data_IF_740737935643
#
_entry.id   IF_740737935643
#
_cell.length_a   1.000
_cell.length_b   1.000
_cell.length_c   1.000
_cell.angle_alpha   90.00
_cell.angle_beta   90.00
_cell.angle_gamma   90.00
#
_symmetry.space_group_name_H-M   'P 1'
#
loop_
_entity.id
_entity.type
_entity.pdbx_description
1 polymer ?
#
# COMPACT_ATOMS: atom_id res chain seq x y z
N UNK A 1 35.87 62.92 6.12
CA UNK A 1 35.13 61.89 6.10
C UNK A 1 36.08 60.60 4.88
N UNK A 2 35.78 59.65 5.25
CA UNK A 2 36.38 58.86 4.86
C UNK A 2 36.08 58.62 2.90
N UNK A 3 36.82 57.92 2.56
CA UNK A 3 36.59 58.19 0.76
C UNK A 3 36.81 56.59 0.36
N UNK A 4 37.60 55.54 1.51
CA UNK A 4 37.82 53.74 0.62
C UNK A 4 37.42 53.27 2.37
N UNK A 5 37.08 52.21 2.58
CA UNK A 5 36.18 51.03 3.05
C UNK A 5 36.79 49.88 2.63
N UNK A 6 37.20 49.36 3.81
CA UNK A 6 37.28 47.36 3.58
C UNK A 6 36.80 46.84 4.80
N UNK A 7 35.79 46.09 4.62
CA UNK A 7 34.74 45.12 4.92
C UNK A 7 35.65 43.38 5.30
N UNK A 8 36.10 42.90 6.47
CA UNK A 8 36.08 41.60 6.24
C UNK A 8 35.01 40.93 7.45
N UNK A 9 34.48 40.17 7.25
CA UNK A 9 33.43 39.63 7.69
C UNK A 9 33.83 38.32 8.51
N UNK A 10 34.84 38.48 8.96
CA UNK A 10 35.48 36.73 9.74
C UNK A 10 35.03 35.49 8.72
N UNK A 11 34.61 35.62 7.75
CA UNK A 11 34.39 34.09 6.87
C UNK A 11 35.13 34.08 5.85
N UNK A 12 36.08 34.86 5.47
CA UNK A 12 37.25 34.99 4.40
C UNK A 12 36.74 35.44 3.06
N UNK A 13 35.43 36.31 3.07
CA UNK A 13 35.15 37.48 2.53
C UNK A 13 35.15 38.54 2.93
N UNK A 14 35.10 39.72 1.68
CA UNK A 14 36.06 40.67 2.17
C UNK A 14 34.86 41.83 0.79
N UNK A 15 34.61 43.11 1.18
CA UNK A 15 33.85 44.08 0.60
C UNK A 15 34.92 45.44 0.59
N UNK A 16 34.26 46.54 -0.20
CA UNK A 16 35.08 47.78 -0.34
C UNK A 16 33.64 48.37 -0.49
N UNK A 17 32.29 48.42 -0.71
CA UNK A 17 31.66 49.08 -0.66
C UNK A 17 31.08 49.50 0.33
N UNK A 18 30.76 50.91 0.69
CA UNK A 18 30.14 51.76 1.89
C UNK A 18 29.36 51.11 2.32
N UNK A 19 28.30 50.48 1.94
CA UNK A 19 27.07 50.04 2.22
C UNK A 19 26.72 48.98 1.60
N UNK A 20 26.75 47.17 2.24
CA UNK A 20 26.08 46.64 1.62
C UNK A 20 25.58 45.31 2.63
N UNK A 21 24.79 44.19 2.09
CA UNK A 21 24.35 42.97 2.64
C UNK A 21 25.39 41.83 2.60
N UNK A 22 25.15 40.86 4.25
CA UNK A 22 26.05 39.98 3.60
C UNK A 22 25.89 38.83 4.20
N UNK A 23 25.63 37.44 3.67
CA UNK A 23 25.20 36.22 3.88
C UNK A 23 26.43 35.41 4.77
N UNK A 24 25.61 34.57 5.52
CA UNK A 24 26.68 33.64 6.26
C UNK A 24 25.43 32.41 6.00
N UNK A 25 26.25 31.38 5.32
CA UNK A 25 26.15 29.91 4.95
C UNK A 25 26.40 29.24 6.24
N UNK A 26 27.19 28.95 7.38
CA UNK A 26 27.22 28.20 8.41
C UNK A 26 27.20 28.95 9.62
N UNK A 27 26.73 28.43 10.83
CA UNK A 27 26.58 28.86 12.10
C UNK A 27 27.92 28.79 12.29
N UNK A 28 27.78 30.03 13.45
CA UNK A 28 29.26 30.17 14.31
C UNK A 28 29.21 31.52 14.99
N UNK A 29 30.16 32.13 15.54
CA UNK A 29 30.85 33.31 15.92
C UNK A 29 31.66 34.22 14.91
N UNK A 30 31.26 35.33 14.61
CA UNK A 30 32.30 36.12 13.61
C UNK A 30 33.04 37.25 14.05
N UNK A 31 34.13 37.39 13.61
CA UNK A 31 34.45 38.40 14.14
C UNK A 31 34.34 39.71 12.75
N UNK A 32 33.76 40.92 12.72
CA UNK A 32 33.65 41.34 11.63
C UNK A 32 34.84 42.96 11.79
N UNK A 33 34.88 43.19 10.66
CA UNK A 33 35.74 44.35 10.51
C UNK A 33 35.59 45.26 9.37
N UNK A 34 35.71 46.86 10.10
CA UNK A 34 35.55 47.98 8.88
C UNK A 34 36.81 48.84 8.97
N UNK A 35 37.68 49.01 8.14
CA UNK A 35 38.32 49.45 8.27
C UNK A 35 38.18 50.91 7.24
N UNK A 36 38.49 51.95 7.78
CA UNK A 36 37.68 53.67 6.91
C UNK A 36 39.04 54.16 6.84
N UNK A 37 39.08 54.59 5.69
CA UNK A 37 40.39 55.62 5.02
C UNK A 37 40.07 56.84 4.43
N UNK A 38 40.73 58.05 4.94
CA UNK A 38 40.28 59.50 4.43
C UNK A 38 41.41 59.67 3.13
N UNK A 39 41.08 60.91 2.01
CA UNK A 39 42.37 61.28 1.47
C UNK A 39 44.06 61.41 1.51
N UNK A 40 44.13 61.46 2.74
CA UNK A 40 45.34 61.24 2.99
C UNK A 40 46.05 60.44 3.73
N UNK A 41 45.60 59.03 3.84
CA UNK A 41 45.88 57.76 4.24
C UNK A 41 45.61 57.29 5.38
N UNK A 42 45.21 58.47 5.98
CA UNK A 42 45.16 58.10 7.64
C UNK A 42 43.76 57.00 7.62
N UNK A 43 43.93 56.09 8.60
CA UNK A 43 42.69 54.87 8.57
C UNK A 43 42.38 54.44 10.46
N UNK A 44 41.07 54.13 10.27
CA UNK A 44 40.65 53.34 11.84
C UNK A 44 39.91 52.34 11.22
N UNK A 45 39.53 51.48 12.46
CA UNK A 45 39.25 50.20 12.26
C UNK A 45 38.63 49.54 13.44
N UNK A 46 36.95 49.10 13.02
CA UNK A 46 36.19 48.91 14.18
C UNK A 46 35.90 47.37 14.10
N UNK A 47 35.23 46.71 14.92
CA UNK A 47 35.03 45.21 15.10
C UNK A 47 34.11 45.30 16.16
N UNK A 48 33.20 44.61 15.49
CA UNK A 48 31.80 43.98 15.72
C UNK A 48 31.89 42.13 16.20
N UNK A 49 31.66 41.67 16.79
CA UNK A 49 31.10 40.11 17.10
C UNK A 49 29.71 40.41 16.70
N UNK A 50 29.17 39.04 15.61
CA UNK A 50 28.25 38.64 15.07
C UNK A 50 27.90 37.35 15.73
N UNK A 51 26.67 36.49 15.95
CA UNK A 51 26.46 34.80 16.45
C UNK A 51 25.02 34.65 15.44
N UNK A 52 25.90 33.71 14.22
CA UNK A 52 24.97 32.78 13.27
C UNK A 52 24.47 31.87 14.19
N UNK A 53 23.29 31.88 14.70
CA UNK A 53 22.59 30.79 14.93
C UNK A 53 22.51 29.22 14.68
N UNK A 54 22.80 28.39 14.95
CA UNK A 54 22.24 27.02 14.18
C UNK A 54 20.82 26.76 14.00
N UNK A 55 20.36 26.64 12.56
CA UNK A 55 19.21 25.58 12.77
C UNK A 55 19.35 24.39 12.93
N UNK A 56 18.34 23.37 12.92
CA UNK A 56 18.29 22.21 13.38
C UNK A 56 18.60 21.26 12.41
N UNK A 57 19.19 20.49 11.94
CA UNK A 57 19.22 19.11 10.78
C UNK A 57 18.46 18.26 11.14
N UNK A 58 17.26 17.99 10.25
CA UNK A 58 16.33 17.19 10.22
C UNK A 58 15.95 16.17 9.53
N UNK A 59 15.75 14.70 10.45
CA UNK A 59 15.95 13.50 9.23
C UNK A 59 15.35 12.55 9.84
N UNK A 60 15.03 11.43 9.35
CA UNK A 60 14.29 10.15 10.00
C UNK A 60 14.33 9.32 9.16
N UNK A 61 14.31 7.88 9.14
CA UNK A 61 13.60 6.69 8.72
C UNK A 61 12.65 6.17 9.08
N UNK A 62 12.25 5.27 8.02
CA UNK A 62 10.74 4.55 8.80
C UNK A 62 11.14 3.12 8.09
N UNK A 63 9.82 2.37 9.14
CA UNK A 63 9.81 0.79 9.27
C UNK A 63 8.59 0.42 9.21
N UNK A 64 8.21 -0.22 7.69
CA UNK A 64 6.85 -0.96 7.76
C UNK A 64 6.45 -1.58 8.58
N UNK A 65 5.56 -2.05 9.52
CA UNK A 65 5.73 -3.15 10.51
C UNK A 65 4.59 -4.51 10.04
N UNK A 66 4.00 -3.65 8.71
CA UNK A 66 2.92 -5.11 7.62
C UNK A 66 3.23 -4.53 6.94
N UNK A 67 3.27 -5.70 5.87
CA UNK A 67 3.28 -5.25 4.33
C UNK A 67 1.80 -6.24 4.26
N UNK A 68 1.36 -5.56 3.10
CA UNK A 68 -0.10 -6.16 2.47
C UNK A 68 -1.49 -6.23 3.88
N UNK A 69 -1.20 -5.18 4.71
CA UNK A 69 -2.49 -4.88 5.55
C UNK A 69 -3.15 -3.60 5.69
N UNK A 70 -4.11 -3.52 5.43
CA UNK A 70 -5.20 -2.03 5.68
C UNK A 70 -6.12 -2.35 6.84
N UNK A 71 -5.74 -1.44 7.87
CA UNK A 71 -4.66 -0.43 7.81
C UNK A 71 -3.52 -0.91 8.05
N UNK A 72 -2.52 -0.25 7.98
CA UNK A 72 -0.95 -0.63 7.80
C UNK A 72 -0.22 0.52 9.14
N UNK A 73 0.59 -0.27 9.75
CA UNK A 73 1.17 0.03 10.51
C UNK A 73 2.56 0.52 10.22
N UNK A 74 3.32 1.39 10.37
CA UNK A 74 4.66 1.95 10.48
C UNK A 74 5.21 2.54 11.77
N UNK A 75 6.80 2.63 11.77
CA UNK A 75 7.39 3.23 13.49
C UNK A 75 8.17 4.12 11.93
N UNK A 76 8.31 5.34 12.79
CA UNK A 76 9.32 6.30 12.69
C UNK A 76 10.11 6.94 13.43
N UNK A 77 11.57 6.62 13.27
CA UNK A 77 12.72 7.09 13.80
C UNK A 77 13.22 8.53 13.47
N UNK A 78 13.13 9.12 14.49
CA UNK A 78 13.89 9.74 13.89
C UNK A 78 15.20 10.15 14.60
N UNK A 79 16.24 11.07 13.37
CA UNK A 79 17.52 11.22 13.66
C UNK A 79 18.08 12.33 13.52
N UNK A 80 17.51 13.27 13.44
CA UNK A 80 17.30 14.88 13.52
C UNK A 80 18.66 15.32 14.84
N UNK A 81 19.34 16.35 14.75
CA UNK A 81 20.05 16.80 15.53
C UNK A 81 19.53 18.15 15.61
N UNK A 82 19.99 18.73 16.95
CA UNK A 82 20.18 20.33 17.56
C UNK A 82 18.63 21.13 17.60
N UNK A 83 17.80 19.61 17.65
CA UNK A 83 15.90 20.24 17.62
C UNK A 83 15.93 20.14 19.42
N UNK A 84 14.47 20.99 19.81
CA UNK A 84 14.57 20.49 20.93
C UNK A 84 12.86 20.05 21.50
N UNK A 85 11.89 20.35 20.22
CA UNK A 85 10.81 19.73 19.83
C UNK A 85 10.33 19.40 18.92
N UNK A 86 9.34 18.50 18.87
CA UNK A 86 9.10 18.30 17.06
C UNK A 86 7.85 18.16 17.09
N UNK A 87 7.45 17.84 15.93
CA UNK A 87 5.91 17.85 15.29
C UNK A 87 5.72 17.35 13.72
N UNK A 88 5.25 16.35 14.04
CA UNK A 88 4.69 15.15 12.72
C UNK A 88 3.81 15.44 12.01
N UNK A 89 3.86 15.20 11.20
CA UNK A 89 2.32 15.82 10.37
C UNK A 89 2.24 14.78 9.08
N UNK A 90 1.71 13.58 9.51
CA UNK A 90 1.58 12.23 8.36
C UNK A 90 1.21 12.46 6.94
N UNK A 91 0.69 13.56 6.51
CA UNK A 91 -0.29 13.74 5.02
C UNK A 91 -1.21 13.12 5.36
N UNK A 92 -2.07 12.35 6.28
CA UNK A 92 -3.23 12.03 6.31
C UNK A 92 -4.20 12.95 7.34
N UNK A 93 -3.85 14.03 7.90
CA UNK A 93 -4.41 14.89 8.75
C UNK A 93 -4.22 14.35 9.98
N UNK A 94 -3.22 13.75 10.43
CA UNK A 94 -3.33 13.43 11.79
C UNK A 94 -1.43 13.79 12.19
N UNK A 95 -0.94 13.98 12.88
CA UNK A 95 -0.08 14.60 14.07
C UNK A 95 -0.09 14.14 14.88
N UNK A 96 1.79 14.27 15.61
CA UNK A 96 2.73 13.74 16.41
C UNK A 96 3.18 14.33 16.63
N UNK A 97 3.40 14.70 18.60
CA UNK A 97 4.60 15.88 19.20
C UNK A 97 6.07 14.91 19.44
N UNK A 98 5.39 13.30 19.66
CA UNK A 98 6.50 12.50 20.03
C UNK A 98 7.52 12.24 19.17
N UNK A 99 9.13 12.53 19.75
CA UNK A 99 10.18 12.57 19.45
C UNK A 99 10.23 11.44 17.91
N UNK A 100 9.68 9.71 18.15
CA UNK A 100 10.08 8.85 17.49
C UNK A 100 8.50 7.72 17.22
N UNK A 101 6.90 8.53 16.70
CA UNK A 101 6.42 7.90 16.62
C UNK A 101 6.22 6.66 16.10
N UNK A 102 4.62 5.96 16.46
CA UNK A 102 4.21 5.13 15.57
C UNK A 102 3.10 5.85 14.73
N UNK A 103 2.85 5.31 13.97
CA UNK A 103 1.57 5.89 12.38
C UNK A 103 1.13 4.31 12.17
N UNK A 104 -0.48 4.79 12.12
CA UNK A 104 -1.09 3.92 11.10
C UNK A 104 -2.01 4.64 10.19
N UNK A 105 -1.78 4.11 8.95
CA UNK A 105 -2.68 4.95 7.74
C UNK A 105 -3.79 3.70 7.41
N UNK A 106 -4.76 4.63 7.34
CA UNK A 106 -5.93 3.71 7.24
C UNK A 106 -6.45 3.29 5.73
N UNK A 107 -5.88 3.95 4.77
CA UNK A 107 -5.90 3.83 3.65
C UNK A 107 -4.53 3.68 2.75
N UNK A 108 -4.86 2.83 1.60
CA UNK A 108 -3.96 2.64 0.48
C UNK A 108 -3.36 3.95 -0.15
N UNK A 109 -1.83 4.30 -0.23
CA UNK A 109 -2.04 6.06 -1.24
C UNK A 109 -0.50 6.21 -0.82
N UNK A 110 0.46 7.38 -0.84
CA UNK A 110 1.35 7.99 -0.77
C UNK A 110 1.01 9.43 -0.37
N UNK A 111 1.88 9.63 0.88
CA UNK A 111 1.61 10.19 1.96
C UNK A 111 2.88 11.00 1.84
N UNK A 112 2.96 12.53 2.11
CA UNK A 112 4.46 13.19 2.50
C UNK A 112 4.14 13.33 3.70
N UNK A 113 4.65 12.61 4.64
CA UNK A 113 4.93 12.49 6.20
C UNK A 113 6.29 13.64 6.03
N UNK A 114 6.23 14.61 7.28
CA UNK A 114 6.54 15.63 7.48
C UNK A 114 7.02 15.82 8.82
N UNK A 115 8.33 15.96 9.01
CA UNK A 115 8.86 16.72 10.67
C UNK A 115 9.16 17.98 10.60
N UNK A 116 8.94 18.35 11.80
CA UNK A 116 9.24 19.93 11.71
C UNK A 116 9.48 19.87 13.44
N UNK A 117 10.55 20.78 13.71
CA UNK A 117 11.43 21.07 14.77
C UNK A 117 11.94 22.97 14.87
N UNK A 118 12.10 23.05 16.41
CA UNK A 118 12.22 23.83 16.73
C UNK A 118 13.33 23.90 17.49
N UNK A 119 14.70 24.50 18.01
CA UNK A 119 15.55 24.78 18.93
C UNK A 119 15.43 25.54 20.04
N UNK A 120 16.36 25.43 20.88
CA UNK A 120 16.43 26.64 21.97
C UNK A 120 17.01 28.06 21.92
N UNK A 121 17.00 28.13 20.57
CA UNK A 121 17.16 29.74 19.69
C UNK A 121 15.96 30.31 19.27
N UNK A 122 14.84 29.52 19.08
CA UNK A 122 13.56 29.80 17.95
C UNK A 122 14.07 29.49 17.03
N UNK A 123 15.05 29.06 16.43
CA UNK A 123 15.12 28.52 14.75
C UNK A 123 14.81 27.18 14.28
N UNK A 124 13.79 27.29 13.35
CA UNK A 124 13.13 26.26 12.57
C UNK A 124 13.59 25.42 11.45
N UNK A 125 13.11 24.22 11.37
CA UNK A 125 13.40 23.99 9.78
C UNK A 125 12.47 22.74 9.59
N UNK A 126 12.15 21.67 8.60
CA UNK A 126 11.36 20.93 8.22
C UNK A 126 11.91 19.91 7.42
N UNK A 127 11.62 18.56 7.45
CA UNK A 127 11.81 17.89 6.45
C UNK A 127 10.73 16.90 6.00
N UNK A 128 10.69 16.56 4.96
CA UNK A 128 9.45 16.19 4.10
C UNK A 128 10.07 14.64 3.64
N UNK A 129 9.43 13.29 3.65
CA UNK A 129 9.60 12.26 3.24
C UNK A 129 8.29 11.04 2.74
N UNK A 130 8.26 10.62 1.22
CA UNK A 130 7.29 10.57 0.98
C UNK A 130 7.11 8.82 1.22
N UNK A 131 6.27 8.37 2.00
CA UNK A 131 5.66 7.20 2.21
C UNK A 131 4.49 6.17 1.60
N UNK A 132 4.55 4.78 1.46
CA UNK A 132 3.66 4.89 0.44
C UNK A 132 3.47 3.26 0.85
N UNK A 133 1.67 3.21 1.25
CA UNK A 133 1.03 2.21 1.52
C UNK A 133 0.29 1.41 0.40
N UNK A 134 0.60 0.25 0.12
CA UNK A 134 0.73 -0.68 -1.06
C UNK A 134 -0.97 -1.12 -1.05
N UNK A 135 -1.66 -0.73 -2.21
CA UNK A 135 -2.89 -1.44 -2.23
C UNK A 135 -2.95 -3.26 -2.31
N UNK A 136 -4.03 -3.05 -1.27
CA UNK A 136 -4.53 -4.94 -1.37
C UNK A 136 -5.57 -5.18 -2.64
N UNK A 137 -4.98 -6.24 -3.31
CA UNK A 137 -6.32 -6.73 -4.50
C UNK A 137 -7.61 -7.27 -3.62
N UNK A 138 -8.65 -7.39 -4.39
CA UNK A 138 -9.85 -7.62 -4.15
C UNK A 138 -10.53 -8.70 -5.11
N UNK A 139 -10.38 -10.13 -4.53
CA UNK A 139 -10.74 -10.88 -5.15
C UNK A 139 -12.22 -11.53 -5.19
N UNK A 140 -12.10 -11.36 -6.55
CA UNK A 140 -14.02 -11.83 -6.66
C UNK A 140 -13.80 -13.03 -7.55
N UNK A 141 -14.85 -13.47 -8.21
CA UNK A 141 -15.42 -14.30 -9.51
C UNK A 141 -16.54 -14.95 -9.24
N UNK A 142 -17.14 -14.70 -10.55
CA UNK A 142 -18.28 -15.42 -10.87
C UNK A 142 -18.65 -17.21 -11.38
N UNK A 143 -19.09 -17.67 -10.88
CA UNK A 143 -18.92 -19.44 -11.50
C UNK A 143 -20.89 -19.80 -11.62
N UNK A 144 -20.60 -19.75 -12.95
CA UNK A 144 -21.87 -19.55 -13.92
C UNK A 144 -22.01 -21.61 -14.41
N UNK A 145 -23.08 -21.93 -14.22
CA UNK A 145 -23.19 -23.42 -14.93
C UNK A 145 -23.85 -23.28 -16.19
N UNK A 146 -22.94 -23.67 -17.35
CA UNK A 146 -23.37 -23.97 -18.71
C UNK A 146 -24.32 -25.16 -18.82
N UNK A 147 -24.54 -26.37 -18.50
CA UNK A 147 -25.39 -27.21 -18.42
C UNK A 147 -25.97 -27.51 -17.24
N UNK A 148 -27.78 -28.05 -17.66
CA UNK A 148 -27.88 -28.52 -15.77
C UNK A 148 -28.15 -30.11 -16.42
N UNK A 149 -28.21 -30.92 -15.49
CA UNK A 149 -28.92 -32.26 -15.58
C UNK A 149 -28.05 -33.36 -16.47
N UNK A 150 -26.90 -32.94 -17.09
CA UNK A 150 -25.87 -33.43 -17.59
C UNK A 150 -24.64 -33.79 -16.86
N UNK A 151 -23.41 -35.01 -17.10
CA UNK A 151 -22.34 -34.83 -16.96
C UNK A 151 -21.71 -35.24 -18.00
N UNK A 152 -20.29 -34.44 -18.10
CA UNK A 152 -19.97 -33.79 -17.25
C UNK A 152 -20.61 -32.50 -16.88
N UNK A 153 -20.78 -31.62 -15.48
CA UNK A 153 -21.10 -30.58 -15.43
C UNK A 153 -20.00 -29.27 -15.72
N UNK A 154 -20.59 -28.85 -16.39
CA UNK A 154 -19.61 -27.68 -16.96
C UNK A 154 -19.93 -25.92 -16.75
N UNK A 155 -18.79 -25.65 -15.85
CA UNK A 155 -19.19 -23.69 -15.49
C UNK A 155 -18.33 -23.28 -16.28
N UNK A 156 -18.63 -22.00 -16.31
CA UNK A 156 -17.93 -20.68 -16.91
C UNK A 156 -17.41 -20.46 -15.62
N UNK A 157 -16.42 -20.08 -15.10
CA UNK A 157 -15.72 -19.26 -14.36
C UNK A 157 -14.93 -18.04 -14.80
N UNK A 158 -15.67 -17.06 -14.39
CA UNK A 158 -15.07 -15.79 -14.49
C UNK A 158 -14.58 -14.73 -13.64
N UNK A 159 -12.90 -14.43 -14.14
CA UNK A 159 -12.53 -13.34 -12.85
C UNK A 159 -13.03 -11.87 -13.10
N UNK A 160 -13.70 -11.48 -11.85
CA UNK A 160 -13.90 -10.27 -11.66
C UNK A 160 -13.17 -9.14 -10.37
N UNK A 161 -11.69 -9.88 -9.95
CA UNK A 161 -10.89 -9.38 -9.42
C UNK A 161 -10.46 -7.46 -9.46
N UNK A 162 -10.37 -6.84 -8.72
CA UNK A 162 -9.84 -5.84 -8.35
C UNK A 162 -8.18 -5.51 -7.94
N UNK A 163 -7.05 -5.34 -9.24
CA UNK A 163 -5.76 -4.64 -8.31
C UNK A 163 -4.81 -6.07 -8.42
N UNK A 164 -5.54 -6.95 -8.92
CA UNK A 164 -4.50 -8.14 -9.03
C UNK A 164 -3.89 -8.23 -10.46
N UNK A 165 -3.09 -8.74 -10.33
CA UNK A 165 -2.43 -9.20 -11.95
C UNK A 165 -1.74 -10.66 -11.62
N UNK A 166 -1.74 -11.74 -10.66
CA UNK A 166 -1.37 -12.54 -10.89
C UNK A 166 -2.28 -13.64 -10.24
N UNK A 167 -3.20 -14.44 -10.89
CA UNK A 167 -4.16 -15.57 -10.61
C UNK A 167 -4.19 -16.80 -10.29
N UNK A 168 -4.41 -17.79 -9.83
CA UNK A 168 -4.69 -19.07 -9.36
C UNK A 168 -5.90 -19.68 -8.32
N UNK A 169 -6.48 -20.86 -9.18
CA UNK A 169 -7.40 -21.39 -8.72
C UNK A 169 -7.16 -22.47 -8.25
N UNK A 170 -7.85 -23.02 -7.57
CA UNK A 170 -8.10 -24.14 -6.52
C UNK A 170 -9.49 -24.37 -6.78
N UNK A 171 -9.99 -25.52 -7.60
CA UNK A 171 -11.11 -26.39 -8.20
C UNK A 171 -11.92 -26.74 -7.50
N UNK A 172 -11.22 -27.52 -5.98
CA UNK A 172 -12.66 -27.99 -5.22
C UNK A 172 -11.90 -30.04 -5.26
N UNK A 173 -11.42 -30.26 -6.54
CA UNK A 173 -11.18 -31.30 -6.82
C UNK A 173 -9.84 -32.15 -7.03
N UNK A 174 -8.89 -30.95 -6.58
CA UNK A 174 -7.49 -31.24 -6.66
C UNK A 174 -7.12 -30.63 -7.37
N UNK A 175 -7.13 -29.80 -8.80
CA UNK A 175 -7.06 -29.29 -10.24
C UNK A 175 -6.71 -27.98 -9.70
N UNK A 176 -5.67 -27.51 -9.96
CA UNK A 176 -5.56 -26.03 -9.92
C UNK A 176 -5.38 -25.53 -11.75
N UNK A 177 -5.02 -24.38 -11.40
CA UNK A 177 -5.10 -23.05 -12.94
C UNK A 177 -4.24 -21.96 -12.57
N UNK A 178 -3.87 -21.39 -13.23
CA UNK A 178 -3.41 -19.59 -13.25
C UNK A 178 -3.91 -19.39 -14.17
N UNK A 179 -4.95 -19.59 -14.95
CA UNK A 179 -5.87 -18.87 -16.19
C UNK A 179 -6.70 -17.55 -15.42
N UNK A 180 -6.96 -16.75 -16.17
CA UNK A 180 -7.64 -15.82 -15.67
C UNK A 180 -9.31 -15.97 -16.05
N UNK A 181 -9.63 -16.35 -16.87
CA UNK A 181 -10.85 -17.02 -16.96
C UNK A 181 -11.29 -18.61 -17.36
N UNK A 182 -11.85 -19.25 -16.45
CA UNK A 182 -11.86 -20.83 -17.36
C UNK A 182 -12.93 -21.09 -17.22
N UNK A 183 -13.45 -22.56 -18.31
CA UNK A 183 -14.17 -23.26 -18.62
C UNK A 183 -13.92 -24.33 -17.94
N UNK A 184 -14.75 -24.74 -17.09
CA UNK A 184 -13.86 -26.23 -16.13
C UNK A 184 -15.21 -27.08 -15.83
N UNK A 185 -15.09 -28.77 -16.00
CA UNK A 185 -16.59 -29.26 -15.78
C UNK A 185 -15.52 -30.58 -14.89
N UNK A 186 -17.11 -30.88 -14.38
CA UNK A 186 -16.89 -31.86 -13.00
C UNK A 186 -17.60 -33.40 -13.70
N UNK A 187 -17.00 -34.31 -13.19
CA UNK A 187 -17.56 -35.70 -13.76
C UNK A 187 -17.69 -36.23 -13.08
N UNK A 188 -18.11 -35.40 -11.81
CA UNK A 188 -18.90 -36.49 -10.63
C UNK A 188 -19.73 -35.80 -9.89
N UNK A 189 -21.03 -35.98 -9.36
CA UNK A 189 -21.72 -35.37 -8.34
C UNK A 189 -20.99 -35.00 -6.84
N UNK A 190 -21.15 -34.01 -6.34
CA UNK A 190 -20.89 -33.32 -5.55
C UNK A 190 -20.72 -31.61 -5.21
N UNK A 191 -20.38 -31.30 -4.45
CA UNK A 191 -19.94 -29.85 -3.94
C UNK A 191 -18.76 -29.55 -3.94
N UNK A 192 -18.25 -28.86 -4.67
CA UNK A 192 -16.51 -28.34 -4.85
C UNK A 192 -16.75 -26.88 -4.39
N UNK A 193 -15.66 -26.63 -3.50
CA UNK A 193 -15.08 -26.12 -3.08
C UNK A 193 -14.51 -24.76 -3.67
N UNK A 194 -14.46 -23.48 -4.89
CA UNK A 194 -13.08 -22.96 -5.90
C UNK A 194 -12.86 -22.09 -5.20
N UNK A 195 -11.56 -21.69 -5.10
CA UNK A 195 -11.04 -20.52 -4.64
C UNK A 195 -10.19 -19.64 -5.60
N UNK A 196 -10.56 -18.68 -5.83
CA UNK A 196 -9.47 -17.79 -6.67
C UNK A 196 -8.58 -17.00 -5.46
N UNK A 197 -7.40 -17.28 -6.12
CA UNK A 197 -6.37 -15.89 -5.26
C UNK A 197 -5.98 -15.31 -6.18
N UNK A 198 -5.53 -14.03 -5.92
CA UNK A 198 -5.37 -12.94 -6.62
C UNK A 198 -4.23 -12.11 -6.38
N UNK A 199 -3.27 -11.95 -6.61
CA UNK A 199 -1.92 -11.35 -6.35
C UNK A 199 -1.41 -10.27 -6.93
N UNK A 200 -1.16 -9.32 -6.62
CA UNK A 200 -0.35 -7.73 -6.99
C UNK A 200 1.15 -8.11 -7.59
N UNK A 201 1.45 -6.35 -7.96
CA UNK A 201 2.74 -6.11 -8.36
C UNK A 201 3.73 -6.37 -6.98
N UNK A 202 3.13 -5.83 -5.95
CA UNK A 202 3.58 -5.54 -4.76
C UNK A 202 3.81 -6.56 -3.64
N UNK A 203 3.60 -7.81 -4.42
CA UNK A 203 2.96 -9.13 -3.78
C UNK A 203 2.27 -9.27 -2.32
N UNK A 204 0.84 -8.24 -2.37
CA UNK A 204 -0.02 -9.06 -1.71
C UNK A 204 -1.51 -9.64 -2.16
N UNK A 205 -1.69 -10.90 -1.86
CA UNK A 205 -2.89 -11.31 -2.01
C UNK A 205 -4.22 -11.17 -1.45
N UNK A 206 -5.21 -11.98 -2.14
CA UNK A 206 -6.49 -12.06 -1.12
C UNK A 206 -6.89 -13.11 -2.47
N UNK A 207 -7.56 -13.47 -1.66
CA UNK A 207 -8.34 -14.75 -1.71
C UNK A 207 -10.36 -15.26 -1.68
N UNK A 208 -11.13 -15.66 -2.50
CA UNK A 208 -12.24 -15.49 -2.08
C UNK A 208 -12.61 -17.30 -2.39
N UNK A 209 -13.47 -17.68 -1.69
CA UNK A 209 -13.97 -19.12 -2.26
C UNK A 209 -15.53 -19.11 -2.40
N UNK A 210 -16.12 -19.97 -3.46
CA UNK A 210 -17.19 -19.70 -4.06
C UNK A 210 -17.70 -21.72 -4.07
N UNK A 211 -18.90 -22.06 -2.88
CA UNK A 211 -19.62 -23.27 -3.55
C UNK A 211 -20.02 -23.87 -4.25
N UNK A 212 -19.75 -24.77 -5.49
CA UNK A 212 -20.71 -24.93 -6.42
C UNK A 212 -20.62 -26.38 -6.06
N UNK A 213 -22.13 -26.98 -6.32
CA UNK A 213 -22.68 -28.03 -6.20
C UNK A 213 -22.91 -28.94 -7.51
N UNK A 214 -23.15 -30.00 -8.16
CA UNK A 214 -23.41 -30.81 -9.32
C UNK A 214 -23.94 -31.98 -8.83
N UNK A 215 -25.37 -32.02 -9.32
CA UNK A 215 -26.04 -32.76 -8.83
C UNK A 215 -25.91 -34.16 -9.78
N UNK A 216 -26.46 -34.82 -8.97
CA UNK A 216 -26.92 -36.52 -9.81
C UNK A 216 -27.37 -36.40 -10.96
N UNK A 217 -27.40 -37.09 -12.20
CA UNK A 217 -28.15 -37.61 -13.05
C UNK A 217 -29.24 -38.59 -12.68
N UNK A 218 -30.65 -38.65 -13.28
CA UNK A 218 -31.10 -39.51 -12.70
C UNK A 218 -30.94 -40.53 -14.09
N UNK A 219 -30.92 -42.03 -13.34
CA UNK A 219 -30.68 -43.01 -13.99
C UNK A 219 -32.34 -44.04 -14.16
N UNK A 220 -33.09 -43.62 -15.27
CA UNK A 220 -34.59 -44.16 -15.34
C UNK A 220 -34.45 -46.30 -15.77
N UNK A 221 -35.08 -46.60 -14.96
CA UNK A 221 -34.51 -47.73 -15.25
C UNK A 221 -36.01 -48.95 -14.63
N UNK A 222 -36.67 -49.37 -15.15
CA UNK A 222 -37.94 -50.73 -14.78
C UNK A 222 -37.63 -51.94 -15.22
N UNK A 223 -38.15 -52.81 -14.57
CA UNK A 223 -38.63 -54.23 -14.83
C UNK A 223 -40.12 -54.34 -14.95
N UNK A 224 -40.68 -55.52 -15.97
CA UNK A 224 -41.35 -55.69 -15.91
C UNK A 224 -42.13 -57.86 -16.20
N UNK A 225 -43.35 -57.93 -15.45
CA UNK A 225 -43.55 -58.90 -15.35
C UNK A 225 -44.62 -59.44 -16.13
N UNK A 226 -45.00 -60.39 -16.81
CA UNK A 226 -46.02 -61.14 -17.57
C UNK A 226 -47.16 -61.82 -16.47
N UNK A 227 -48.24 -61.40 -15.87
CA UNK A 227 -49.41 -62.48 -15.03
C UNK A 227 -49.68 -63.11 -15.69
N UNK A 228 -50.21 -63.22 -16.66
CA UNK A 228 -50.87 -63.91 -17.91
C UNK A 228 -50.49 -64.50 -18.70
N UNK A 229 -50.51 -65.79 -19.10
CA UNK A 229 -49.49 -66.48 -20.34
C UNK A 229 -50.22 -66.37 -21.71
N UNK A 230 -51.46 -66.64 -21.48
CA UNK A 230 -52.22 -67.00 -22.90
C UNK A 230 -53.39 -66.37 -23.00
N UNK A 231 -54.10 -65.18 -22.54
CA UNK A 231 -55.43 -64.53 -22.71
C UNK A 231 -55.02 -63.31 -23.00
N UNK A 232 -56.28 -62.85 -23.43
CA UNK A 232 -56.27 -61.45 -24.09
C UNK A 232 -57.83 -60.59 -23.23
N UNK A 233 -57.29 -58.99 -22.67
CA UNK A 233 -56.11 -58.73 -22.50
C UNK A 233 -55.07 -59.30 -21.76
N UNK A 234 -53.86 -59.40 -22.45
CA UNK A 234 -52.83 -59.68 -21.57
C UNK A 234 -52.46 -58.53 -20.11
N UNK A 235 -51.93 -59.20 -19.32
CA UNK A 235 -51.54 -58.06 -17.98
C UNK A 235 -50.24 -58.35 -17.83
N UNK A 236 -49.59 -56.79 -17.49
CA UNK A 236 -47.84 -56.92 -16.80
C UNK A 236 -47.78 -55.97 -15.77
N UNK A 237 -46.96 -56.32 -14.76
CA UNK A 237 -46.46 -55.97 -13.98
C UNK A 237 -45.35 -55.35 -14.20
N UNK A 238 -45.18 -54.08 -14.59
CA UNK A 238 -44.13 -52.82 -14.40
C UNK A 238 -43.99 -52.23 -12.62
N UNK A 239 -42.33 -52.44 -12.50
CA UNK A 239 -41.60 -51.86 -11.08
C UNK A 239 -40.77 -50.44 -11.99
N UNK A 240 -40.98 -50.01 -11.14
CA UNK A 240 -40.19 -48.91 -11.27
C UNK A 240 -38.96 -49.01 -10.78
N UNK A 241 -37.28 -49.20 -11.31
CA UNK A 241 -36.42 -49.15 -10.60
C UNK A 241 -34.89 -47.90 -10.67
N UNK A 242 -35.79 -46.37 -11.08
CA UNK A 242 -35.17 -45.48 -11.58
C UNK A 242 -34.41 -45.00 -9.95
N UNK A 243 -32.88 -44.57 -10.58
CA UNK A 243 -32.92 -43.82 -9.00
C UNK A 243 -31.70 -42.61 -9.38
N UNK A 244 -31.41 -41.67 -8.15
CA UNK A 244 -30.98 -40.46 -8.40
C UNK A 244 -32.40 -39.08 -8.36
N UNK A 245 -33.39 -39.88 -7.94
CA UNK A 245 -34.75 -38.60 -7.82
C UNK A 245 -34.87 -39.03 -6.23
N UNK A 246 -34.30 -37.68 -6.09
CA UNK A 246 -34.97 -36.87 -5.20
C UNK A 246 -36.64 -36.43 -5.36
N UNK A 247 -37.05 -36.77 -4.43
CA UNK A 247 -38.62 -36.02 -3.95
C UNK A 247 -38.04 -34.80 -3.28
N UNK A 248 -38.53 -33.67 -3.79
CA UNK A 248 -38.93 -32.58 -2.98
C UNK A 248 -40.16 -32.50 -2.43
#
# INVERSE_FOLDING_TARGET
>A
GAIAYIWDFGDGNASNLPNLNHSYNVDGNYQISLIAMNAVGCFDTSFVNIDVLPVPNLSFNYTQLDTCSIPSNFSFQNNSTGATSYLWDFGDGLYSPLSSPFHTFNSDGTYNVQISSTNIYGCSDTFIQTVTVNPIPTAQFNAIQLDTCVLPASYSLVNNSIGGIINSWSLGDGSNTNSTNLNYSYTNPGSYDITLTTMNQFGCFNSITNTVTVLPVPSSDFSFTKLDSCILPSNYSFINSSSGSSSY
#
